data_IF_068384292525
#
_entry.id   IF_068384292525
#
_cell.length_a   1.000
_cell.length_b   1.000
_cell.length_c   1.000
_cell.angle_alpha   90.00
_cell.angle_beta   90.00
_cell.angle_gamma   90.00
#
_symmetry.space_group_name_H-M   'P 1'
#
loop_
_entity.id
_entity.type
_entity.pdbx_description
1 polymer ?
#
# COMPACT_ATOMS: atom_id res chain seq x y z
N UNK A 1 7.69 25.07 -3.92
CA UNK A 1 6.67 24.40 -3.66
C UNK A 1 5.34 24.83 -3.30
N UNK A 2 4.38 24.20 -4.42
CA UNK A 2 2.78 24.67 -4.07
C UNK A 2 1.95 24.78 -3.02
N UNK A 3 1.32 26.02 -2.85
CA UNK A 3 0.67 25.89 -1.56
C UNK A 3 0.00 24.57 -1.14
N UNK A 4 -0.75 23.81 -2.15
CA UNK A 4 -1.23 22.96 -2.43
C UNK A 4 -0.38 21.77 -1.83
N UNK A 5 0.57 21.52 -2.13
CA UNK A 5 1.63 20.68 -1.06
C UNK A 5 2.34 21.12 0.16
N UNK A 6 2.02 22.11 0.43
CA UNK A 6 2.40 22.75 1.86
C UNK A 6 1.10 22.45 2.39
N UNK A 7 -0.22 22.91 2.22
CA UNK A 7 -1.09 22.29 2.90
C UNK A 7 -1.70 20.91 3.18
N UNK A 8 -1.04 19.97 1.64
CA UNK A 8 -0.96 18.74 1.92
C UNK A 8 -0.10 17.97 3.47
N UNK A 9 0.70 18.65 3.23
CA UNK A 9 2.39 18.07 3.99
C UNK A 9 1.86 18.37 5.94
N UNK A 10 1.39 19.80 5.70
CA UNK A 10 1.34 19.72 7.00
C UNK A 10 -0.23 19.19 7.33
N UNK A 11 -1.35 18.82 6.56
CA UNK A 11 -2.46 18.42 7.51
C UNK A 11 -2.18 16.71 7.30
N UNK A 12 -1.37 15.91 6.54
CA UNK A 12 -1.36 14.75 6.76
C UNK A 12 0.52 14.15 7.34
N UNK A 13 1.37 15.30 8.00
CA UNK A 13 2.74 15.74 8.06
C UNK A 13 2.58 13.97 8.74
N UNK A 14 2.56 13.16 9.76
CA UNK A 14 2.71 12.13 10.09
C UNK A 14 2.74 10.82 9.33
N UNK A 15 2.42 10.96 8.22
CA UNK A 15 2.24 9.69 6.83
C UNK A 15 2.88 10.20 5.32
N UNK A 16 3.04 11.51 5.57
CA UNK A 16 3.14 12.25 3.92
C UNK A 16 4.57 12.57 4.60
N UNK A 17 5.31 11.77 3.01
CA UNK A 17 6.80 12.55 3.00
C UNK A 17 6.94 13.02 1.08
N UNK A 18 7.64 14.52 1.37
CA UNK A 18 7.60 14.79 -0.05
C UNK A 18 9.26 14.56 -0.90
N UNK A 19 8.93 14.17 -2.49
CA UNK A 19 10.28 13.72 -2.95
C UNK A 19 10.52 12.71 -2.09
N UNK A 20 10.09 11.81 -1.99
CA UNK A 20 10.48 10.57 -1.18
C UNK A 20 11.37 9.34 -1.77
N UNK A 21 12.06 9.09 -1.66
CA UNK A 21 13.40 7.93 -2.32
C UNK A 21 12.45 6.47 -2.51
N UNK A 22 12.37 5.78 -3.18
CA UNK A 22 11.35 4.66 -4.09
C UNK A 22 12.48 3.29 -3.30
N UNK A 23 13.94 3.49 -3.44
CA UNK A 23 14.92 2.56 -3.70
C UNK A 23 14.56 1.36 -2.85
N UNK A 24 14.24 1.48 -1.32
CA UNK A 24 14.28 0.97 -0.81
C UNK A 24 13.22 0.28 -0.07
N UNK A 25 12.03 0.22 -0.90
CA UNK A 25 10.82 -0.22 -1.09
C UNK A 25 10.23 -0.67 -2.00
N UNK A 26 10.96 -1.20 -2.93
CA UNK A 26 11.29 -2.71 -3.51
C UNK A 26 12.29 -3.72 -3.29
N UNK A 27 12.58 -4.74 -3.42
CA UNK A 27 12.93 -5.86 -3.52
C UNK A 27 14.42 -6.02 -4.67
N UNK A 28 14.08 -5.11 -5.25
CA UNK A 28 15.39 -4.78 -6.13
C UNK A 28 16.44 -3.49 -6.38
N UNK A 29 16.10 -2.87 -4.91
CA UNK A 29 16.71 -1.79 -4.54
C UNK A 29 17.30 -0.66 -5.64
N UNK A 30 16.33 -0.21 -6.17
CA UNK A 30 16.17 0.12 -7.59
C UNK A 30 14.97 1.12 -7.31
N UNK A 31 14.72 2.75 -8.34
CA UNK A 31 13.94 3.40 -8.06
C UNK A 31 14.48 4.60 -8.32
N UNK A 32 13.70 5.85 -9.03
CA UNK A 32 13.39 6.99 -8.35
C UNK A 32 12.80 7.62 -6.95
N UNK A 33 12.33 8.77 -7.27
CA UNK A 33 11.73 9.75 -5.92
C UNK A 33 10.24 9.34 -6.38
N UNK A 34 9.53 9.69 -5.52
CA UNK A 34 7.73 10.07 -5.73
C UNK A 34 8.01 11.48 -5.36
N UNK A 35 6.85 11.89 -6.10
CA UNK A 35 6.38 12.93 -5.35
C UNK A 35 5.81 13.29 -3.90
N UNK A 36 5.00 12.28 -4.00
CA UNK A 36 4.20 12.10 -2.58
C UNK A 36 4.10 11.11 -1.84
N UNK A 37 4.79 10.48 -0.79
CA UNK A 37 4.54 9.32 -0.35
C UNK A 37 3.81 9.22 0.53
N UNK A 38 2.90 8.52 0.70
CA UNK A 38 1.66 8.35 1.97
C UNK A 38 1.03 7.11 2.47
N UNK A 39 1.45 6.99 3.83
CA UNK A 39 0.82 6.27 4.47
C UNK A 39 -0.08 5.89 5.05
N UNK A 40 -1.30 4.96 4.61
CA UNK A 40 -2.31 5.14 5.02
C UNK A 40 -2.64 4.29 6.18
N UNK A 41 -3.11 5.07 7.54
CA UNK A 41 -3.16 4.39 8.66
C UNK A 41 -4.17 3.66 8.66
N UNK A 42 -5.47 4.36 8.63
CA UNK A 42 -6.86 3.45 8.31
C UNK A 42 -7.58 3.85 7.05
N UNK A 43 -9.03 3.39 7.54
CA UNK A 43 -9.43 3.82 6.07
C UNK A 43 -10.10 5.02 6.01
N UNK A 44 -10.43 5.57 7.43
CA UNK A 44 -10.90 7.19 7.31
C UNK A 44 -10.02 8.44 6.64
N UNK A 45 -8.68 8.11 7.41
CA UNK A 45 -7.77 8.29 7.02
C UNK A 45 -7.75 8.39 5.52
N UNK A 46 -7.62 7.50 4.86
CA UNK A 46 -7.28 7.15 3.41
C UNK A 46 -8.30 7.93 2.42
N UNK A 47 -9.36 7.71 2.99
CA UNK A 47 -10.67 8.37 1.83
C UNK A 47 -10.64 10.02 2.26
N UNK A 48 -9.77 10.68 3.40
CA UNK A 48 -10.11 12.14 3.45
C UNK A 48 -8.45 12.52 2.65
N UNK A 49 -7.63 11.81 2.39
CA UNK A 49 -6.49 11.99 1.92
C UNK A 49 -6.88 12.26 0.07
N UNK A 50 -7.75 11.14 -0.32
CA UNK A 50 -8.01 10.78 -1.31
C UNK A 50 -9.14 12.01 -1.97
N UNK A 51 -10.01 12.56 -1.34
CA UNK A 51 -10.52 13.21 -1.24
C UNK A 51 -9.72 14.65 -1.54
N UNK A 52 -8.96 15.27 -0.49
CA UNK A 52 -8.07 16.08 -0.76
C UNK A 52 -7.30 16.19 -1.82
N UNK A 53 -6.59 14.93 -2.46
CA UNK A 53 -6.08 15.39 -3.86
C UNK A 53 -6.99 14.68 -5.00
N UNK A 54 -8.03 14.79 -4.65
CA UNK A 54 -9.10 15.27 -5.78
C UNK A 54 -8.77 14.76 -7.11
N UNK A 55 -8.61 13.61 -7.37
CA UNK A 55 -7.56 13.37 -8.86
C UNK A 55 -6.71 14.46 -9.53
N UNK A 56 -5.97 14.97 -8.70
CA UNK A 56 -5.09 15.81 -9.01
C UNK A 56 -3.63 15.33 -9.35
N UNK A 57 -3.37 14.08 -8.85
CA UNK A 57 -2.10 13.51 -8.80
C UNK A 57 -2.71 12.03 -9.40
N UNK A 58 -1.57 11.94 -9.90
CA UNK A 58 -1.43 10.02 -10.14
C UNK A 58 -1.27 9.23 -9.30
N UNK A 59 -1.95 8.04 -9.00
CA UNK A 59 -1.84 7.35 -7.91
C UNK A 59 -1.00 5.74 -7.93
N UNK A 60 -0.60 5.35 -7.56
CA UNK A 60 0.33 4.30 -7.53
C UNK A 60 0.10 3.77 -5.73
N UNK A 61 -0.83 2.44 -5.70
CA UNK A 61 -0.63 1.59 -4.65
C UNK A 61 0.47 0.64 -4.28
N UNK A 62 1.72 0.74 -3.36
CA UNK A 62 2.40 -0.20 -3.46
C UNK A 62 1.97 -0.82 -2.07
N UNK A 63 2.37 -2.40 -2.57
CA UNK A 63 2.12 -3.60 -1.80
C UNK A 63 3.45 -3.50 -1.08
N UNK A 64 3.61 -5.17 -0.87
CA UNK A 64 5.35 -5.50 -0.27
C UNK A 64 6.43 -4.83 -1.24
N UNK A 65 6.14 -4.98 -2.40
CA UNK A 65 7.73 -4.39 -3.32
C UNK A 65 8.20 -5.51 -3.40
N UNK A 66 8.01 -6.95 -3.64
CA UNK A 66 8.32 -8.12 -3.95
C UNK A 66 8.28 -8.28 -5.52
N UNK A 67 7.24 -7.54 -6.12
CA UNK A 67 7.17 -8.04 -7.63
C UNK A 67 6.80 -6.77 -8.19
N UNK A 68 7.71 -5.51 -8.00
CA UNK A 68 7.87 -4.64 -8.17
C UNK A 68 8.87 -3.69 -9.27
N UNK A 69 9.13 -3.49 -10.12
CA UNK A 69 10.52 -3.01 -10.91
C UNK A 69 9.96 -1.20 -10.91
N UNK A 70 10.67 -0.84 -10.27
CA UNK A 70 10.70 0.95 -10.09
C UNK A 70 11.86 1.53 -10.43
N UNK A 71 11.35 2.05 -12.21
CA UNK A 71 12.29 2.69 -12.67
C UNK A 71 13.15 3.96 -12.04
N UNK A 72 14.20 4.26 -12.65
CA UNK A 72 15.33 5.11 -11.97
C UNK A 72 14.75 6.51 -12.05
N UNK A 73 13.89 7.26 -13.15
CA UNK A 73 12.71 8.16 -13.36
C UNK A 73 12.42 8.38 -11.99
N UNK A 74 12.12 9.52 -11.94
CA UNK A 74 11.29 10.25 -10.44
C UNK A 74 9.66 10.30 -11.08
N UNK A 75 8.82 9.96 -10.25
CA UNK A 75 6.77 9.21 -10.06
C UNK A 75 6.73 10.46 -9.75
N UNK A 76 5.99 11.36 -10.76
CA UNK A 76 5.28 12.57 -10.68
C UNK A 76 3.68 12.12 -10.16
N UNK A 77 3.96 11.68 -9.41
CA UNK A 77 2.47 11.52 -8.95
C UNK A 77 2.48 10.87 -7.06
N UNK A 78 1.65 9.87 -6.53
CA UNK A 78 1.19 9.92 -4.94
C UNK A 78 1.85 8.31 -4.99
N UNK A 79 2.61 7.89 -4.58
CA UNK A 79 2.51 6.34 -3.91
C UNK A 79 2.14 6.07 -2.44
N UNK A 80 0.54 5.60 -2.70
CA UNK A 80 0.28 4.89 -1.27
C UNK A 80 0.90 3.68 -0.92
N UNK A 81 1.53 3.62 0.50
CA UNK A 81 1.10 1.95 1.66
C UNK A 81 0.57 2.09 2.51
N UNK A 82 -0.55 0.76 2.03
CA UNK A 82 -1.35 0.68 3.29
C UNK A 82 -0.48 0.27 4.60
N UNK A 83 -1.49 0.20 5.30
CA UNK A 83 -0.65 -0.19 6.82
C UNK A 83 -1.45 -1.22 7.82
N UNK A 84 -1.11 -1.69 8.39
CA UNK A 84 -1.57 -2.85 9.34
C UNK A 84 -3.13 -2.78 9.54
N UNK A 85 -4.09 -1.58 10.00
CA UNK A 85 -5.43 -1.80 9.85
C UNK A 85 -6.28 -1.96 8.26
N UNK A 86 -5.16 -2.25 7.59
CA UNK A 86 -5.89 -3.74 6.45
C UNK A 86 -5.35 -4.56 6.26
N UNK A 87 -4.70 -5.21 6.88
CA UNK A 87 -3.82 -6.67 7.00
C UNK A 87 -4.88 -7.76 8.27
N UNK A 88 -6.31 -7.42 8.46
CA UNK A 88 -7.38 -8.08 9.04
C UNK A 88 -7.60 -9.22 8.01
N UNK A 89 -7.82 -10.50 8.64
CA UNK A 89 -8.38 -11.53 7.80
C UNK A 89 -9.24 -12.29 9.10
N UNK A 90 -10.08 -12.64 8.17
CA UNK A 90 -11.60 -13.81 9.04
C UNK A 90 -12.17 -14.42 7.80
N UNK A 91 -13.04 -15.08 8.44
CA UNK A 91 -13.97 -15.77 7.97
C UNK A 91 -15.10 -14.82 7.84
N UNK A 92 -15.62 -15.11 6.69
CA UNK A 92 -17.27 -14.83 6.58
C UNK A 92 -18.55 -16.26 6.23
N UNK A 93 -17.65 -17.21 5.82
CA UNK A 93 -18.60 -18.17 6.32
C UNK A 93 -17.20 -19.63 6.69
N UNK A 94 -17.70 -20.49 6.43
CA UNK A 94 -17.23 -22.05 6.19
C UNK A 94 -16.24 -21.90 4.96
N UNK A 95 -16.67 -21.01 4.09
CA UNK A 95 -15.97 -21.32 3.22
C UNK A 95 -15.24 -19.47 1.92
N UNK A 96 -15.93 -18.91 2.61
CA UNK A 96 -15.51 -17.21 2.41
C UNK A 96 -14.04 -16.44 3.42
N UNK A 97 -13.21 -16.51 2.90
CA UNK A 97 -12.52 -15.50 3.62
C UNK A 97 -12.33 -14.04 3.72
N UNK A 98 -12.72 -12.72 4.35
CA UNK A 98 -12.36 -11.67 3.97
C UNK A 98 -10.97 -10.91 4.54
N UNK A 99 -10.17 -10.95 3.32
CA UNK A 99 -9.02 -10.72 4.17
C UNK A 99 -8.75 -8.66 3.58
N UNK A 100 -7.87 -8.26 4.62
CA UNK A 100 -7.83 -7.09 3.96
C UNK A 100 -6.41 -6.74 2.62
N UNK A 101 -6.44 -5.64 2.09
CA UNK A 101 -5.73 -5.16 0.92
C UNK A 101 -4.31 -5.02 1.56
N UNK A 102 -3.85 -5.13 2.68
CA UNK A 102 -2.19 -5.13 3.39
C UNK A 102 -2.43 -6.59 3.44
N UNK A 103 -2.99 -7.72 3.61
CA UNK A 103 -2.48 -9.29 3.90
C UNK A 103 -1.56 -9.57 3.35
N UNK A 104 -0.90 -10.30 3.28
CA UNK A 104 0.60 -10.53 2.29
C UNK A 104 0.00 -12.11 2.50
N UNK A 105 0.46 -12.64 0.88
CA UNK A 105 -0.12 -13.46 0.37
C UNK A 105 0.04 -14.95 1.20
N UNK A 106 1.06 -15.07 1.98
CA UNK A 106 1.54 -16.41 3.11
C UNK A 106 0.70 -15.85 4.02
N UNK A 107 0.04 -15.06 4.34
CA UNK A 107 -0.79 -14.76 5.92
C UNK A 107 -2.08 -15.68 5.46
N UNK A 108 -2.43 -14.89 4.17
CA UNK A 108 -4.06 -15.37 3.92
C UNK A 108 -3.66 -16.94 3.56
N UNK A 109 -2.88 -17.64 2.92
CA UNK A 109 -3.02 -18.51 2.77
C UNK A 109 -2.66 -19.76 4.05
N UNK A 110 -1.37 -19.24 5.19
CA UNK A 110 -1.11 -19.78 6.41
C UNK A 110 -2.57 -19.68 7.37
N UNK A 111 -3.64 -18.78 7.15
CA UNK A 111 -4.87 -18.23 7.78
C UNK A 111 -6.10 -19.82 7.11
N UNK A 112 -6.07 -19.72 5.73
CA UNK A 112 -6.94 -20.66 4.98
C UNK A 112 -6.53 -22.15 5.43
N UNK A 113 -5.13 -22.61 5.76
CA UNK A 113 -4.87 -24.06 6.19
C UNK A 113 -5.12 -23.95 7.41
N UNK A 114 -5.16 -22.82 8.15
CA UNK A 114 -5.40 -23.53 9.51
C UNK A 114 -7.04 -23.27 10.24
N UNK A 115 -7.69 -22.39 9.07
CA UNK A 115 -9.38 -23.02 9.27
C UNK A 115 -9.80 -24.26 8.17
N UNK A 116 -8.54 -25.29 7.64
CA UNK A 116 -9.42 -26.26 6.59
C UNK A 116 -9.39 -25.85 5.62
N UNK A 117 -9.48 -24.81 5.01
CA UNK A 117 -9.61 -24.24 3.49
C UNK A 117 -8.60 -24.54 2.76
N UNK A 118 -8.87 -25.17 1.28
CA UNK A 118 -7.75 -25.42 0.42
C UNK A 118 -7.83 -24.83 -0.42
N UNK A 119 -7.38 -24.77 -1.58
CA UNK A 119 -7.14 -23.88 -3.06
C UNK A 119 -6.27 -22.66 -3.03
N UNK A 120 -5.56 -22.44 -1.46
CA UNK A 120 -4.84 -21.19 -1.59
C UNK A 120 -3.44 -21.28 -1.44
N UNK A 121 -2.97 -22.74 -1.52
CA UNK A 121 -1.79 -23.56 -1.53
C UNK A 121 -0.94 -22.72 -2.38
N UNK A 122 -1.09 -22.30 -3.72
CA UNK A 122 -0.32 -21.10 -4.47
C UNK A 122 -0.24 -20.09 -4.04
N UNK A 123 -0.48 -19.02 -3.06
CA UNK A 123 -0.44 -17.93 -2.53
C UNK A 123 1.22 -18.17 -1.32
N UNK A 124 1.37 -19.45 -1.12
CA UNK A 124 2.35 -19.44 -0.24
C UNK A 124 3.97 -18.91 -0.96
N UNK A 125 3.75 -18.87 -2.35
CA UNK A 125 5.08 -18.91 -2.99
C UNK A 125 4.86 -17.82 -3.91
N UNK A 126 4.13 -17.25 -3.24
CA UNK A 126 4.22 -15.72 -4.29
C UNK A 126 5.09 -14.87 -3.45
N UNK A 127 6.55 -14.24 -4.42
CA UNK A 127 7.25 -13.00 -3.22
C UNK A 127 6.49 -12.20 -3.20
#
# INVERSE_FOLDING_TARGET
MSDYLKELSSEFSENLKLNYDLKKKNWFNIGGKTKIYYKAKNLKELIRFLKKINNKEKIFILGGGSNTLITDNDYDGVVIKLLNNFNNISLLTEEIIIAGSAVSDKSLSEFAINNGLGGFEFLSCIP
#
